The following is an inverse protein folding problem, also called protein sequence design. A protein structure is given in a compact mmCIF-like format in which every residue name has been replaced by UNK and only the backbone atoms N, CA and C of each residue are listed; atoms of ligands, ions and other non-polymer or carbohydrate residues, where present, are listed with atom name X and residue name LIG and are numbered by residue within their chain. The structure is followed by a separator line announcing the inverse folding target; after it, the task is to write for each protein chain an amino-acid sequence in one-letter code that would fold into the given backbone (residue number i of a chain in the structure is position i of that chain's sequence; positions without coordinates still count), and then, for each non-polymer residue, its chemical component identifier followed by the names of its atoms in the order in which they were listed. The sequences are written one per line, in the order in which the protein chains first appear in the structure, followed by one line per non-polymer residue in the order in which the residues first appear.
data_IF_052918940322
#
_entry.id   IF_052918940322
#
_cell.length_a   1.000
_cell.length_b   1.000
_cell.length_c   1.000
_cell.angle_alpha   90.00
_cell.angle_beta   90.00
_cell.angle_gamma   90.00
#
_symmetry.space_group_name_H-M   'P 1'
#
loop_
_entity.id
_entity.type
_entity.pdbx_description
1 polymer ?
#
# COMPACT_ATOMS: atom_id res chain seq x y z
N UNK A 1 -16.84 -14.91 -23.30
CA UNK A 1 -15.99 -15.50 -21.92
C UNK A 1 -16.75 -14.45 -21.09
N UNK A 2 -17.74 -15.17 -19.79
CA UNK A 2 -17.84 -14.87 -18.97
C UNK A 2 -17.24 -14.65 -17.42
N UNK A 3 -16.58 -14.76 -17.13
CA UNK A 3 -15.66 -14.85 -15.77
C UNK A 3 -16.43 -14.13 -14.53
N UNK A 4 -17.16 -15.42 -13.66
CA UNK A 4 -17.53 -15.19 -12.02
C UNK A 4 -16.64 -14.86 -11.32
N UNK A 5 -17.36 -13.46 -10.90
CA UNK A 5 -16.23 -12.72 -9.55
C UNK A 5 -16.76 -13.56 -8.37
N UNK A 6 -16.24 -13.84 -7.53
CA UNK A 6 -16.06 -14.86 -6.33
C UNK A 6 -15.57 -14.26 -4.80
N UNK A 7 -15.03 -12.66 -4.85
CA UNK A 7 -14.34 -12.33 -3.94
C UNK A 7 -14.80 -10.07 -4.77
N UNK A 8 -15.16 -10.08 -5.47
CA UNK A 8 -15.10 -8.99 -5.94
C UNK A 8 -16.56 -8.37 -6.22
N UNK A 9 -17.10 -7.29 -6.40
CA UNK A 9 -18.39 -7.25 -7.10
C UNK A 9 -18.21 -5.91 -7.73
N UNK A 10 -19.24 -5.70 -9.13
CA UNK A 10 -19.01 -4.88 -10.45
C UNK A 10 -19.22 -3.44 -9.44
N UNK A 11 -19.81 -3.43 -8.47
CA UNK A 11 -20.05 -1.53 -7.78
C UNK A 11 -19.01 -1.81 -7.40
N UNK A 12 -18.51 -2.09 -6.64
CA UNK A 12 -17.25 -2.25 -5.59
C UNK A 12 -15.40 -2.63 -5.56
N UNK A 13 -15.67 -2.92 -7.27
CA UNK A 13 -14.73 -3.24 -8.15
C UNK A 13 -13.60 -4.09 -7.81
N UNK A 14 -12.04 -3.79 -7.90
CA UNK A 14 -11.61 -4.70 -7.31
C UNK A 14 -11.22 -5.00 -6.12
N UNK A 15 -10.80 -3.19 -5.40
CA UNK A 15 -10.43 -2.45 -3.93
C UNK A 15 -11.69 -2.73 -3.06
N UNK A 16 -12.37 -2.76 -3.51
CA UNK A 16 -13.65 -2.37 -2.42
C UNK A 16 -14.50 -2.68 -1.33
N UNK A 17 -13.75 -4.64 -0.74
CA UNK A 17 -13.79 -5.30 -0.09
C UNK A 17 -12.52 -4.30 1.10
N UNK A 18 -11.31 -3.74 0.18
CA UNK A 18 -10.56 -3.63 1.43
C UNK A 18 -10.49 -2.11 2.03
N UNK A 19 -10.29 -2.04 3.19
CA UNK A 19 -10.20 -0.60 3.80
C UNK A 19 -8.31 0.04 3.21
N UNK A 20 -8.25 0.78 3.11
CA UNK A 20 -6.93 1.85 3.06
C UNK A 20 -6.57 2.91 4.06
N UNK A 21 -5.39 2.72 4.44
CA UNK A 21 -4.71 4.02 5.38
C UNK A 21 -3.61 4.68 4.83
N UNK A 22 -3.46 6.05 5.05
CA UNK A 22 -2.10 6.42 4.54
C UNK A 22 -0.86 6.27 5.42
N UNK A 23 0.34 6.05 4.44
CA UNK A 23 1.31 5.47 5.36
C UNK A 23 2.70 6.32 4.37
N UNK A 24 3.45 6.78 5.58
CA UNK A 24 5.14 6.87 5.07
C UNK A 24 5.91 5.99 4.62
N UNK A 25 6.90 6.18 3.93
CA UNK A 25 8.05 5.16 3.98
C UNK A 25 9.20 5.86 3.98
N UNK A 26 10.10 5.93 4.59
CA UNK A 26 11.09 6.61 4.65
C UNK A 26 12.47 5.37 5.12
N UNK A 27 13.73 6.00 4.18
CA UNK A 27 15.04 5.25 4.76
C UNK A 27 15.89 6.38 5.20
N UNK A 28 16.55 6.35 6.19
CA UNK A 28 17.76 7.02 7.04
C UNK A 28 19.12 6.36 6.73
N UNK A 29 20.23 6.88 6.54
CA UNK A 29 21.09 7.09 7.16
C UNK A 29 21.63 7.07 8.44
N UNK A 30 22.58 6.51 9.19
CA UNK A 30 22.95 6.70 10.37
C UNK A 30 23.29 7.64 10.91
N UNK A 31 23.33 8.90 10.23
CA UNK A 31 23.56 10.01 10.78
C UNK A 31 22.22 11.05 10.97
N UNK A 32 21.29 10.13 10.58
CA UNK A 32 19.82 10.65 10.31
C UNK A 32 19.36 11.20 8.86
N UNK A 33 20.22 11.91 7.98
CA UNK A 33 19.94 12.00 6.88
C UNK A 33 18.88 10.78 6.09
N UNK A 34 18.12 11.76 5.39
CA UNK A 34 17.00 10.93 4.43
C UNK A 34 17.59 10.29 3.35
N UNK A 35 17.78 9.02 2.63
CA UNK A 35 17.95 8.67 2.11
C UNK A 35 16.53 8.93 0.55
N UNK A 36 15.57 8.28 1.19
CA UNK A 36 14.27 7.90 0.63
C UNK A 36 13.36 8.42 1.18
N UNK A 37 12.35 9.13 1.18
CA UNK A 37 10.76 9.19 1.54
C UNK A 37 9.77 9.56 0.26
N UNK A 38 8.90 8.34 0.81
CA UNK A 38 7.45 8.71 0.32
C UNK A 38 6.06 8.83 1.08
N UNK A 39 5.59 9.94 0.98
CA UNK A 39 4.22 10.28 1.88
C UNK A 39 3.03 9.81 1.48
N UNK A 40 2.40 9.92 2.30
CA UNK A 40 0.93 9.91 1.23
C UNK A 40 0.20 8.51 0.93
N UNK A 41 0.90 7.37 0.95
CA UNK A 41 1.20 6.24 0.10
C UNK A 41 -0.32 5.56 0.54
N UNK A 42 -1.54 4.96 -0.37
CA UNK A 42 -2.41 4.24 0.34
C UNK A 42 -2.05 2.55 0.17
N UNK A 43 -2.03 2.70 1.59
CA UNK A 43 -1.78 0.85 1.36
C UNK A 43 -3.02 -0.11 2.52
N UNK A 44 -3.52 -0.39 2.10
CA UNK A 44 -4.41 -1.77 2.59
C UNK A 44 -3.73 -1.24 4.63
N UNK A 45 -5.08 -1.23 4.79
CA UNK A 45 -4.87 -0.94 6.42
C UNK A 45 -4.31 -1.91 7.31
N UNK A 46 -4.57 -3.09 6.97
CA UNK A 46 -4.13 -4.22 7.72
C UNK A 46 -2.31 -4.77 7.01
N UNK A 47 -1.57 -3.76 6.36
CA UNK A 47 -0.46 -4.06 5.67
C UNK A 47 0.53 -3.44 7.24
N UNK A 48 1.43 -3.91 7.85
CA UNK A 48 2.22 -4.12 8.68
C UNK A 48 3.04 -2.84 8.16
N UNK A 49 4.30 -1.90 8.58
CA UNK A 49 5.11 -0.62 8.23
C UNK A 49 6.13 -1.13 7.51
N UNK A 50 6.72 -2.41 7.35
CA UNK A 50 7.85 -3.32 6.62
C UNK A 50 6.95 -3.42 5.44
N UNK A 51 5.84 -4.08 5.23
CA UNK A 51 4.64 -4.30 4.00
C UNK A 51 4.47 -3.19 3.09
N UNK A 52 4.18 -2.15 4.24
CA UNK A 52 3.90 -0.49 3.41
C UNK A 52 5.45 -0.09 2.60
N UNK A 53 6.60 -0.23 3.64
CA UNK A 53 8.16 -0.28 3.11
C UNK A 53 8.37 -1.05 1.98
N UNK A 54 8.21 -2.36 1.65
CA UNK A 54 8.42 -3.05 0.46
C UNK A 54 7.45 -2.31 -0.49
N UNK A 55 6.20 -2.32 -0.38
CA UNK A 55 5.72 -1.76 -1.44
C UNK A 55 6.06 -0.19 -2.15
N UNK A 56 6.61 0.51 -0.83
CA UNK A 56 7.00 2.02 -1.99
C UNK A 56 8.53 1.76 -2.17
N UNK A 57 9.33 0.88 -2.23
CA UNK A 57 10.44 1.29 -2.72
C UNK A 57 10.29 -0.27 -3.94
N UNK A 58 9.53 -0.96 -4.37
CA UNK A 58 9.14 -1.31 -5.38
C UNK A 58 8.64 -0.85 -6.46
N UNK A 59 7.74 0.46 -6.38
CA UNK A 59 7.22 1.02 -7.65
C UNK A 59 7.40 2.81 -6.76
#
# INVERSE_FOLDING_TARGET
MRIERRFTTTESGAYGGLEFRKATSEIRNPDGSVVFRLENIDVPARFSQVAADILAQKY
#
